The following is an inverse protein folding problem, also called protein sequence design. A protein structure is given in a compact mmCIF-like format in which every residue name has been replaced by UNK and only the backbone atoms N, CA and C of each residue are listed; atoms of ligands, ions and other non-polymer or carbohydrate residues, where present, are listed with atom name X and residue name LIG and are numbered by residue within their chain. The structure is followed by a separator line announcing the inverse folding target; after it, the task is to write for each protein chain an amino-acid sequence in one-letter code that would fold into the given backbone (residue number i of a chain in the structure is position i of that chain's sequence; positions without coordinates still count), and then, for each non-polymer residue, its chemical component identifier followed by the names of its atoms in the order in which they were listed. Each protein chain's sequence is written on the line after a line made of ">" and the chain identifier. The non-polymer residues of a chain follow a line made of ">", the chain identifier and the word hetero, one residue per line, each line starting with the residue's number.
data_IF_174893038993
#
_entry.id   IF_174893038993
#
_cell.length_a   1.000
_cell.length_b   1.000
_cell.length_c   1.000
_cell.angle_alpha   90.00
_cell.angle_beta   90.00
_cell.angle_gamma   90.00
#
_symmetry.space_group_name_H-M   'P 1'
#
loop_
_entity.id
_entity.type
_entity.pdbx_description
1 polymer ?
#
# COMPACT_ATOMS: atom_id res chain seq x y z
N UNK A 1 -7.33 -19.28 -12.26
CA UNK A 1 -6.91 -20.09 -13.75
C UNK A 1 -5.41 -20.64 -13.36
N UNK A 2 -4.39 -19.46 -13.21
CA UNK A 2 -2.76 -19.79 -13.30
C UNK A 2 -2.44 -20.16 -11.91
N UNK A 3 -3.28 -20.02 -10.93
CA UNK A 3 -2.19 -20.39 -9.42
C UNK A 3 -2.90 -22.34 -9.27
N UNK A 4 -3.98 -22.30 -10.18
CA UNK A 4 -4.58 -23.76 -10.15
C UNK A 4 -3.56 -24.68 -10.66
N UNK A 5 -2.42 -24.25 -12.31
CA UNK A 5 -1.35 -24.70 -12.72
C UNK A 5 -0.35 -25.36 -11.64
N UNK A 6 0.07 -24.80 -10.53
CA UNK A 6 0.70 -24.80 -9.89
C UNK A 6 0.45 -25.49 -8.36
N UNK A 7 -1.21 -26.50 -8.66
CA UNK A 7 -1.74 -26.77 -7.67
C UNK A 7 -2.32 -26.02 -6.62
N UNK A 8 -2.57 -24.75 -6.71
CA UNK A 8 -3.08 -23.99 -5.73
C UNK A 8 -5.14 -23.86 -6.36
N UNK A 9 -5.55 -23.68 -5.03
CA UNK A 9 -6.70 -23.73 -5.52
C UNK A 9 -7.06 -22.24 -4.53
N UNK A 10 -8.16 -21.81 -5.24
CA UNK A 10 -8.48 -20.67 -5.15
C UNK A 10 -9.72 -20.09 -4.91
N UNK A 11 -10.61 -20.08 -3.91
CA UNK A 11 -11.89 -19.64 -3.92
C UNK A 11 -11.92 -18.00 -3.51
N UNK A 12 -12.53 -17.34 -4.86
CA UNK A 12 -12.62 -15.72 -5.20
C UNK A 12 -13.69 -15.53 -4.39
N UNK A 13 -13.12 -14.74 -3.22
CA UNK A 13 -14.16 -13.61 -3.06
C UNK A 13 -14.32 -12.24 -2.95
N UNK A 14 -15.03 -12.08 -3.90
CA UNK A 14 -14.48 -10.48 -4.66
C UNK A 14 -15.99 -9.52 -3.49
N UNK A 15 -15.77 -8.48 -3.35
CA UNK A 15 -16.67 -7.61 -2.43
C UNK A 15 -16.57 -6.40 -2.82
N UNK A 16 -17.61 -5.66 -2.26
CA UNK A 16 -17.51 -4.09 -2.24
C UNK A 16 -15.84 -3.52 -1.34
N UNK A 17 -15.71 -2.55 -1.50
CA UNK A 17 -14.78 -1.87 -0.67
C UNK A 17 -15.19 -2.05 0.82
N UNK A 18 -16.56 -1.81 1.07
CA UNK A 18 -17.03 -1.50 2.78
C UNK A 18 -17.00 -3.07 3.05
N UNK A 19 -16.94 -3.88 2.77
CA UNK A 19 -17.03 -5.08 2.98
C UNK A 19 -15.22 -6.12 3.43
N UNK A 20 -15.02 -5.91 2.39
CA UNK A 20 -13.55 -6.21 1.88
C UNK A 20 -12.60 -5.37 2.81
N UNK A 21 -12.60 -4.26 3.20
CA UNK A 21 -11.26 -4.09 4.17
C UNK A 21 -11.66 -4.48 5.43
N UNK A 22 -13.00 -4.69 5.95
CA UNK A 22 -12.89 -4.92 7.87
C UNK A 22 -12.30 -5.74 7.50
N UNK A 23 -12.42 -6.98 6.38
CA UNK A 23 -11.92 -8.26 6.30
C UNK A 23 -10.28 -8.49 6.91
N UNK A 24 -9.84 -7.58 5.90
CA UNK A 24 -8.16 -6.98 6.32
C UNK A 24 -7.84 -6.87 7.47
N UNK A 25 -8.52 -5.71 8.12
CA UNK A 25 -8.20 -5.18 9.04
C UNK A 25 -8.59 -5.87 10.61
N UNK A 26 -9.58 -7.29 10.39
CA UNK A 26 -9.80 -7.94 11.47
C UNK A 26 -9.14 -9.07 10.89
N UNK A 27 -7.76 -9.49 10.52
CA UNK A 27 -7.26 -10.57 10.28
C UNK A 27 -8.25 -11.55 9.89
N UNK A 28 -9.24 -11.44 8.59
CA UNK A 28 -10.34 -12.58 8.52
C UNK A 28 -10.32 -13.25 7.12
N UNK A 29 -8.97 -12.68 6.37
CA UNK A 29 -8.64 -13.31 5.13
C UNK A 29 -7.08 -13.99 5.13
N UNK A 30 -6.80 -15.41 4.59
CA UNK A 30 -5.93 -15.63 4.15
C UNK A 30 -5.04 -14.94 2.96
N UNK A 31 -5.32 -14.63 2.01
CA UNK A 31 -5.15 -13.56 0.84
C UNK A 31 -5.94 -13.03 0.37
N UNK A 32 -5.16 -11.50 0.12
CA UNK A 32 -5.90 -10.71 -0.29
C UNK A 32 -5.34 -9.83 -1.60
N UNK A 33 -6.22 -9.05 -2.29
CA UNK A 33 -5.24 -7.79 -3.22
C UNK A 33 -5.63 -6.89 -2.60
N UNK A 34 -5.21 -5.31 -2.31
CA UNK A 34 -4.91 -4.44 -2.22
C UNK A 34 -4.17 -3.18 -3.00
N UNK A 35 -4.77 -1.93 -3.45
CA UNK A 35 -4.19 -1.25 -4.13
C UNK A 35 -3.89 -0.36 -2.83
N UNK A 36 -2.50 0.39 -3.14
CA UNK A 36 -2.09 1.24 -1.94
C UNK A 36 -1.57 2.44 -3.24
N UNK A 37 -1.89 3.74 -2.62
CA UNK A 37 -0.87 4.91 -3.02
C UNK A 37 -0.35 5.57 -2.09
N UNK A 38 1.08 6.06 -1.92
CA UNK A 38 1.82 6.79 -1.14
C UNK A 38 2.13 8.21 -1.92
N UNK A 39 1.06 9.19 -1.09
CA UNK A 39 1.12 10.65 -1.58
C UNK A 39 2.41 11.50 -0.93
N UNK A 40 3.08 11.12 -0.02
CA UNK A 40 4.58 11.28 0.31
C UNK A 40 5.52 10.94 -0.73
N UNK A 41 5.14 9.66 -1.36
CA UNK A 41 6.62 9.58 -2.76
C UNK A 41 7.55 8.74 -1.58
N UNK A 42 7.54 8.51 -0.05
CA UNK A 42 8.43 8.28 0.33
C UNK A 42 7.92 6.56 1.21
N UNK A 43 8.63 5.60 0.99
CA UNK A 43 8.75 4.17 1.60
C UNK A 43 8.42 4.45 2.54
N UNK A 44 8.24 5.05 3.80
CA UNK A 44 8.01 5.46 5.03
C UNK A 44 6.81 5.78 5.22
N UNK A 45 5.76 6.25 4.52
CA UNK A 45 4.59 6.05 4.20
C UNK A 45 3.69 4.52 4.52
N UNK A 46 3.49 3.56 3.55
CA UNK A 46 3.73 2.17 3.04
C UNK A 46 4.09 1.38 4.38
N UNK A 47 5.67 1.83 4.70
CA UNK A 47 5.76 1.07 6.27
C UNK A 47 5.30 1.12 7.09
N UNK A 48 4.58 2.25 7.80
CA UNK A 48 4.28 2.79 8.44
C UNK A 48 2.66 2.24 8.39
N UNK A 49 2.10 2.38 7.79
CA UNK A 49 0.27 1.90 7.49
C UNK A 49 0.76 0.04 7.08
N UNK A 50 1.56 -0.41 6.52
CA UNK A 50 1.74 -1.65 5.80
C UNK A 50 2.28 -2.83 6.52
N UNK A 51 3.71 -2.01 7.23
CA UNK A 51 4.22 -3.20 7.56
C UNK A 51 4.65 -3.03 8.86
N UNK A 52 4.95 -2.26 9.51
CA UNK A 52 5.10 -2.30 11.16
C UNK A 52 3.74 -2.65 12.07
N UNK A 53 3.99 -3.25 12.60
CA UNK A 53 3.37 -4.05 13.63
C UNK A 53 2.36 -3.55 14.35
N UNK A 54 1.14 -3.93 14.54
CA UNK A 54 -0.26 -2.93 14.93
C UNK A 54 -0.43 -2.90 16.08
N UNK A 55 -0.47 -0.85 16.16
CA UNK A 55 -0.64 -0.16 17.38
C UNK A 55 -1.61 0.85 17.20
N UNK A 56 -1.88 1.89 17.85
CA UNK A 56 -3.00 2.40 17.94
C UNK A 56 -3.22 3.43 16.64
N UNK A 57 -2.10 4.09 16.17
CA UNK A 57 -1.92 4.90 15.04
C UNK A 57 -0.95 4.33 13.67
N UNK A 58 -0.63 2.88 14.28
CA UNK A 58 0.38 2.68 13.10
C UNK A 58 0.14 1.57 12.57
N UNK A 59 0.45 0.84 11.50
CA UNK A 59 0.26 -0.67 11.10
C UNK A 59 -1.34 -0.88 11.38
N UNK A 60 -2.06 0.14 11.04
CA UNK A 60 -2.89 -0.08 10.62
C UNK A 60 -4.23 -1.07 9.74
N UNK A 61 -3.34 -0.86 8.62
CA UNK A 61 -3.48 -2.06 7.46
C UNK A 61 -2.99 -2.94 7.06
N UNK A 62 -1.58 -3.38 8.50
CA UNK A 62 -0.69 -4.72 8.49
C UNK A 62 -1.74 -5.57 8.55
N UNK A 63 -2.49 -6.24 7.04
CA UNK A 63 -3.20 -7.58 7.37
C UNK A 63 -2.34 -8.80 7.18
N UNK A 64 -1.26 -8.82 7.16
CA UNK A 64 -0.15 -10.33 6.97
C UNK A 64 -0.15 -10.64 8.79
N UNK A 65 -0.15 -9.85 9.75
CA UNK A 65 0.17 -10.26 11.15
C UNK A 65 1.50 -10.00 12.06
N UNK A 66 2.37 -10.02 10.26
CA UNK A 66 3.81 -9.83 10.88
C UNK A 66 4.27 -8.41 12.17
N UNK A 67 4.72 -9.16 12.41
CA UNK A 67 4.87 -8.04 13.97
C UNK A 67 6.87 -8.22 14.47
N UNK A 68 7.33 -7.52 14.16
CA UNK A 68 8.82 -7.54 14.59
C UNK A 68 9.37 -6.20 15.03
N UNK A 69 9.66 -6.37 16.48
CA UNK A 69 9.69 -4.63 17.33
C UNK A 69 11.02 -4.07 17.30
N UNK A 70 12.31 -4.97 16.52
CA UNK A 70 13.41 -4.13 15.92
C UNK A 70 13.36 -3.61 14.72
N UNK A 71 12.20 -4.23 13.59
CA UNK A 71 12.03 -3.14 12.20
C UNK A 71 11.50 -2.38 12.73
N UNK A 72 10.06 -2.38 13.50
CA UNK A 72 9.78 -1.57 13.82
C UNK A 72 9.83 0.02 14.64
N UNK A 73 10.99 -0.15 15.60
CA UNK A 73 11.99 0.94 15.85
C UNK A 73 12.96 1.51 14.73
N UNK A 74 13.18 0.46 13.67
CA UNK A 74 13.76 1.07 12.72
C UNK A 74 12.41 2.07 11.95
N UNK A 75 11.71 1.40 11.51
CA UNK A 75 10.27 2.14 10.56
C UNK A 75 10.36 3.52 11.24
N UNK A 76 9.89 3.44 12.72
CA UNK A 76 9.97 5.20 13.62
C UNK A 76 10.87 5.65 13.37
N UNK A 77 12.37 5.50 13.26
CA UNK A 77 13.50 6.37 13.17
C UNK A 77 13.68 6.90 11.82
N UNK A 78 12.47 6.18 10.81
CA UNK A 78 13.27 7.15 9.35
C UNK A 78 12.34 8.49 9.64
N UNK A 79 11.46 8.52 10.22
CA UNK A 79 10.48 10.12 10.69
C UNK A 79 11.92 11.76 11.26
N UNK A 80 12.54 10.90 11.80
CA UNK A 80 13.65 11.63 12.37
C UNK A 80 14.88 11.65 12.24
N UNK A 81 15.39 10.66 11.03
CA UNK A 81 16.71 10.67 10.49
C UNK A 81 16.88 11.39 9.21
N UNK A 82 17.73 12.28 9.73
CA UNK A 82 18.16 13.91 8.13
C UNK A 82 19.22 13.61 7.82
N UNK A 83 20.29 11.96 8.21
CA UNK A 83 21.24 11.54 7.12
C UNK A 83 20.49 10.89 6.03
N UNK A 84 20.64 11.35 4.72
CA UNK A 84 19.88 10.93 3.66
C UNK A 84 20.84 9.32 3.52
N UNK A 85 21.58 9.11 3.56
CA UNK A 85 22.49 7.87 3.56
C UNK A 85 22.12 7.26 4.26
N UNK A 86 21.98 7.46 5.52
CA UNK A 86 21.61 6.57 6.38
C UNK A 86 20.20 6.12 6.68
N UNK A 87 19.31 7.12 6.29
CA UNK A 87 17.76 6.97 5.96
C UNK A 87 17.56 5.92 4.85
N UNK A 88 18.68 6.02 3.43
CA UNK A 88 17.88 5.32 2.25
C UNK A 88 18.56 3.96 2.83
N UNK A 89 19.62 3.37 3.55
CA UNK A 89 19.97 2.16 3.66
C UNK A 89 19.23 1.50 4.59
N UNK A 90 18.56 2.49 5.52
CA UNK A 90 17.43 2.14 6.46
C UNK A 90 16.15 1.27 5.68
N UNK A 91 15.66 2.03 4.56
CA UNK A 91 14.74 1.81 3.74
C UNK A 91 15.04 0.72 2.91
N UNK A 92 15.87 0.68 2.50
CA UNK A 92 16.92 -0.71 1.46
C UNK A 92 16.38 -1.76 2.45
N UNK A 93 17.24 -1.82 3.39
CA UNK A 93 17.21 -2.54 4.71
C UNK A 93 15.51 -3.32 4.80
N UNK A 94 14.24 -2.41 5.25
CA UNK A 94 13.18 -2.69 5.40
C UNK A 94 12.84 -3.32 4.23
N UNK A 95 13.24 -3.15 3.22
CA UNK A 95 12.78 -3.61 1.79
C UNK A 95 12.86 -4.91 1.78
N UNK A 96 14.13 -5.19 2.06
CA UNK A 96 14.75 -6.54 2.15
C UNK A 96 14.00 -7.61 3.17
N UNK A 97 13.83 -7.24 4.39
CA UNK A 97 13.07 -7.91 5.02
C UNK A 97 11.12 -8.19 4.64
N UNK A 98 10.62 -7.57 3.93
CA UNK A 98 9.43 -7.19 3.67
C UNK A 98 9.26 -8.31 2.42
N UNK A 99 10.84 -8.37 1.15
CA UNK A 99 10.88 -9.54 0.10
C UNK A 99 11.08 -10.88 1.03
N UNK A 100 12.15 -10.89 1.71
CA UNK A 100 12.53 -11.96 2.56
C UNK A 100 11.63 -12.87 3.22
N UNK A 101 10.40 -12.29 3.83
CA UNK A 101 9.32 -12.32 4.76
C UNK A 101 8.09 -12.85 3.63
N UNK A 102 8.23 -11.97 2.25
CA UNK A 102 7.38 -12.48 1.76
C UNK A 102 5.55 -11.75 1.67
N UNK A 103 5.84 -10.62 2.67
CA UNK A 103 4.47 -9.70 3.43
C UNK A 103 3.85 -9.40 2.29
N UNK A 104 4.58 -8.63 1.04
CA UNK A 104 3.65 -8.11 -0.34
C UNK A 104 4.16 -8.75 -1.21
N UNK A 105 3.20 -9.27 -2.24
CA UNK A 105 3.34 -9.68 -3.75
C UNK A 105 2.79 -7.96 -4.49
N UNK A 106 4.30 -7.24 -5.23
CA UNK A 106 3.80 -6.44 -5.94
C UNK A 106 3.06 -6.78 -7.47
N UNK A 107 1.87 -6.68 -7.80
CA UNK A 107 1.39 -7.35 -9.17
C UNK A 107 1.38 -6.55 -10.21
N UNK A 108 0.61 -5.06 -10.21
CA UNK A 108 1.00 -3.79 -11.47
C UNK A 108 0.48 -2.55 -10.68
N UNK A 109 1.14 -1.60 -11.36
CA UNK A 109 0.80 -0.05 -10.87
C UNK A 109 -0.60 0.05 -11.82
N UNK A 110 -1.24 0.27 -11.35
CA UNK A 110 -3.25 0.83 -11.68
C UNK A 110 -3.20 2.09 -12.60
N UNK A 111 -3.70 1.48 -13.40
CA UNK A 111 -4.05 2.56 -14.40
C UNK A 111 -5.13 3.93 -14.12
N UNK A 112 -5.10 4.72 -14.32
CA UNK A 112 -5.82 6.06 -13.82
C UNK A 112 -6.64 6.17 -14.86
N UNK A 113 -8.00 6.02 -14.84
CA UNK A 113 -9.07 6.20 -15.46
C UNK A 113 -10.13 7.31 -14.96
N UNK A 114 -10.00 8.66 -15.96
CA UNK A 114 -11.26 9.78 -15.41
C UNK A 114 -11.91 9.56 -16.35
N UNK A 115 -13.67 9.66 -16.49
CA UNK A 115 -14.12 9.79 -17.18
C UNK A 115 -14.83 11.38 -17.03
N UNK A 116 -15.31 12.65 -17.96
CA UNK A 116 -15.33 13.44 -18.05
C UNK A 116 -16.92 13.97 -19.09
N UNK A 117 -17.42 15.30 -18.43
CA UNK A 117 -18.24 15.47 -19.83
C UNK A 117 -17.71 16.44 -21.04
N UNK A 118 -18.14 16.74 -21.86
CA UNK A 118 -17.51 17.15 -22.89
C UNK A 118 -17.28 18.95 -23.02
N UNK A 119 -16.29 19.61 -23.00
CA UNK A 119 -16.06 20.94 -22.56
C UNK A 119 -15.55 21.22 -21.36
N UNK A 120 -15.08 20.27 -20.35
CA UNK A 120 -14.39 20.15 -19.50
C UNK A 120 -12.99 19.13 -19.30
N UNK A 121 -12.05 19.94 -18.78
CA UNK A 121 -10.96 19.23 -19.21
C UNK A 121 -10.24 19.48 -17.51
N UNK A 122 -9.21 18.38 -17.38
CA UNK A 122 -9.09 17.65 -16.11
C UNK A 122 -7.58 17.13 -16.12
N UNK A 123 -6.34 18.02 -15.69
CA UNK A 123 -4.89 17.35 -15.07
C UNK A 123 -5.08 16.09 -14.17
N UNK A 124 -4.98 15.21 -14.87
CA UNK A 124 -4.63 13.91 -13.76
C UNK A 124 -3.51 14.14 -13.16
N UNK A 125 -3.74 14.25 -12.25
CA UNK A 125 -2.74 14.04 -10.56
C UNK A 125 -2.14 12.48 -10.82
N UNK A 126 -0.87 12.13 -10.48
CA UNK A 126 -0.36 10.85 -10.12
C UNK A 126 -1.06 10.18 -8.89
N UNK A 127 -1.69 11.14 -7.79
CA UNK A 127 -2.29 10.58 -6.51
C UNK A 127 -3.52 9.97 -6.65
N UNK A 128 -4.23 10.27 -7.86
CA UNK A 128 -5.58 9.81 -8.28
C UNK A 128 -6.71 10.72 -7.45
N UNK A 129 -6.15 11.53 -7.64
CA UNK A 129 -6.95 12.86 -7.03
C UNK A 129 -7.52 14.06 -7.86
N UNK A 130 -8.52 14.36 -7.94
CA UNK A 130 -9.05 15.64 -9.27
C UNK A 130 -8.96 16.64 -7.83
N UNK A 131 -7.73 17.47 -8.84
CA UNK A 131 -7.58 18.93 -8.06
C UNK A 131 -8.38 19.92 -8.90
N UNK A 132 -9.19 20.23 -8.66
CA UNK A 132 -10.60 21.66 -8.60
C UNK A 132 -9.49 22.52 -9.60
N UNK A 133 -8.84 23.37 -8.87
CA UNK A 133 -8.15 24.15 -9.47
C UNK A 133 -7.31 24.01 -10.32
N UNK A 134 -7.22 22.78 -11.34
CA UNK A 134 -7.18 22.45 -12.84
C UNK A 134 -8.07 22.12 -13.84
N UNK A 135 -8.98 21.80 -13.04
CA UNK A 135 -9.97 21.91 -14.09
C UNK A 135 -10.04 23.30 -15.43
N UNK A 136 -10.23 22.81 -16.43
CA UNK A 136 -10.81 23.94 -17.22
C UNK A 136 -11.67 23.60 -17.85
N UNK A 137 -12.86 25.05 -18.49
CA UNK A 137 -14.01 24.69 -18.84
C UNK A 137 -13.64 25.26 -20.67
N UNK A 138 -13.95 24.43 -21.46
CA UNK A 138 -13.64 24.96 -23.02
C UNK A 138 -15.09 25.46 -23.55
#
# INVERSE_FOLDING_TARGET
>A
GMLAQVGVTVNLDAKPKAQHFPLITDGKTDFYMLGWGVPTYDSEYIFNFLVHGRESDIGTWNGTGFDNDELDAKIKSLASNTDLAARNQDIADIWRVVQDETLYIPIHHQVLNWGMTDGVGIEVDPEDQPKVKYFTMN
#
